data_IF_354833658378
#
_entry.id   IF_354833658378
#
_cell.length_a   1.000
_cell.length_b   1.000
_cell.length_c   1.000
_cell.angle_alpha   90.00
_cell.angle_beta   90.00
_cell.angle_gamma   90.00
#
_symmetry.space_group_name_H-M   'P 1'
#
loop_
_entity.id
_entity.type
_entity.pdbx_description
1 polymer ?
#
# COMPACT_ATOMS: atom_id res chain seq x y z
N UNK A 1 -12.93 0.73 7.53
CA UNK A 1 -12.70 1.31 8.37
C UNK A 1 -10.90 1.81 8.36
N UNK A 2 -10.76 3.13 8.84
CA UNK A 2 -9.66 3.77 9.17
C UNK A 2 -9.62 4.18 10.63
N UNK A 3 -8.98 3.55 11.08
CA UNK A 3 -8.50 3.92 12.77
C UNK A 3 -7.29 4.56 13.12
N UNK A 4 -7.63 5.87 14.02
CA UNK A 4 -5.70 6.23 14.60
C UNK A 4 -5.63 6.11 15.73
N UNK A 5 -4.72 5.62 16.09
CA UNK A 5 -4.22 5.49 17.34
C UNK A 5 -2.97 6.31 17.65
N UNK A 6 -3.09 7.42 18.47
CA UNK A 6 -2.20 8.24 18.61
C UNK A 6 -1.24 8.66 17.02
N UNK A 7 -0.44 9.83 16.82
CA UNK A 7 0.46 9.81 15.58
C UNK A 7 0.94 8.54 14.75
N UNK A 8 0.93 7.63 15.77
CA UNK A 8 2.56 7.01 15.38
C UNK A 8 1.46 5.67 14.78
N UNK A 9 0.47 5.06 14.92
CA UNK A 9 -0.49 4.25 14.73
C UNK A 9 -1.88 4.06 13.63
N UNK A 10 -1.56 3.37 12.20
CA UNK A 10 -2.85 3.48 11.77
C UNK A 10 -3.14 1.93 11.41
N UNK A 11 -4.86 1.95 11.39
CA UNK A 11 -5.02 0.17 10.75
C UNK A 11 -6.09 0.93 10.11
N UNK A 12 -6.10 -0.13 8.77
CA UNK A 12 -7.12 0.44 7.56
C UNK A 12 -7.60 -1.19 7.29
N UNK A 13 -9.01 -1.06 7.15
CA UNK A 13 -9.91 -1.88 6.75
C UNK A 13 -11.13 -1.70 5.47
N UNK A 14 -11.43 -2.78 5.35
CA UNK A 14 -12.40 -3.07 4.03
C UNK A 14 -13.46 -3.81 4.41
N UNK A 15 -15.01 -4.00 4.24
CA UNK A 15 -15.86 -5.01 4.07
C UNK A 15 -16.59 -5.23 5.84
N UNK A 16 -16.39 -4.13 6.50
CA UNK A 16 -16.37 -4.35 7.83
C UNK A 16 -15.59 -5.21 9.18
N UNK A 17 -14.31 -5.86 8.29
CA UNK A 17 -13.32 -6.15 9.01
C UNK A 17 -12.53 -5.49 10.43
N UNK A 18 -11.98 -6.11 11.21
CA UNK A 18 -11.65 -5.33 11.85
C UNK A 18 -10.15 -4.34 11.93
N UNK A 19 -9.42 -4.81 11.18
CA UNK A 19 -8.01 -4.95 10.28
C UNK A 19 -7.96 -5.58 9.73
N UNK A 20 -6.79 -5.00 8.40
CA UNK A 20 -6.23 -5.75 7.31
C UNK A 20 -4.95 -5.27 7.36
N UNK A 21 -4.55 -3.98 7.94
CA UNK A 21 -3.07 -4.01 7.54
C UNK A 21 -2.84 -2.74 9.09
N UNK A 22 -1.72 -2.65 9.75
CA UNK A 22 -1.59 -1.69 10.85
C UNK A 22 -0.32 -1.30 10.49
N UNK A 23 -0.29 -0.21 10.74
CA UNK A 23 1.21 0.82 10.38
C UNK A 23 1.80 1.09 11.33
N UNK A 24 2.98 1.59 12.06
CA UNK A 24 3.48 2.54 12.92
C UNK A 24 4.50 3.02 12.11
N UNK A 25 4.90 3.90 13.39
CA UNK A 25 6.03 5.00 13.13
C UNK A 25 7.03 4.58 13.72
N UNK A 26 8.16 3.66 13.45
CA UNK A 26 9.28 3.45 14.02
C UNK A 26 10.39 4.10 14.28
N UNK A 27 11.58 3.62 13.13
CA UNK A 27 12.48 4.70 12.96
C UNK A 27 12.47 6.69 13.53
N UNK A 28 11.02 7.12 13.07
CA UNK A 28 10.58 8.20 12.92
C UNK A 28 10.11 8.49 12.09
N UNK A 29 9.58 9.70 11.61
CA UNK A 29 8.70 10.60 9.96
C UNK A 29 9.96 10.94 9.23
N UNK A 30 9.35 10.29 7.65
CA UNK A 30 10.78 10.78 6.86
C UNK A 30 11.78 10.11 7.64
N UNK A 31 12.19 9.15 8.21
CA UNK A 31 13.35 7.85 8.00
C UNK A 31 13.33 7.54 6.73
N UNK A 32 14.86 7.48 5.25
CA UNK A 32 15.21 7.10 4.54
C UNK A 32 14.15 5.61 4.07
N UNK A 33 14.08 5.67 3.11
CA UNK A 33 13.44 3.79 2.73
C UNK A 33 14.66 3.02 2.90
N UNK A 34 13.96 1.70 2.95
CA UNK A 34 15.23 0.63 3.51
C UNK A 34 15.94 0.34 2.00
N UNK A 35 16.92 -0.05 1.87
CA UNK A 35 17.97 -0.20 0.94
C UNK A 35 17.33 -1.64 -0.12
N UNK A 36 17.16 -1.65 -1.13
CA UNK A 36 16.62 -2.71 -2.00
C UNK A 36 17.16 -4.34 -1.36
N UNK A 37 18.20 -4.47 -0.76
CA UNK A 37 19.04 -5.70 -0.07
C UNK A 37 18.60 -5.72 1.02
N UNK A 38 18.20 -4.81 1.91
CA UNK A 38 18.07 -5.13 3.37
C UNK A 38 17.28 -6.26 3.56
N UNK A 39 17.12 -6.47 4.85
CA UNK A 39 16.32 -7.57 5.51
C UNK A 39 14.97 -6.87 5.55
N UNK A 40 13.85 -7.37 5.75
CA UNK A 40 12.47 -6.80 5.41
C UNK A 40 11.18 -7.46 4.57
N UNK A 41 10.17 -6.30 4.43
CA UNK A 41 8.89 -6.59 3.97
C UNK A 41 9.55 -6.59 2.42
N UNK A 42 9.36 -7.84 1.25
CA UNK A 42 10.20 -7.03 -0.16
C UNK A 42 8.45 -7.12 -0.87
N UNK A 43 7.60 -7.06 -0.41
CA UNK A 43 5.98 -6.67 -1.15
C UNK A 43 4.81 -7.31 -0.56
N UNK A 44 4.16 -7.02 -0.75
CA UNK A 44 2.58 -7.53 -0.64
C UNK A 44 1.85 -7.20 -1.70
N UNK A 45 0.45 -8.19 -1.65
CA UNK A 45 -0.15 -8.20 -2.78
C UNK A 45 -1.77 -7.38 -2.05
N UNK A 46 -2.72 -6.79 -2.97
CA UNK A 46 -3.83 -6.73 -2.87
C UNK A 46 -4.44 -7.19 -3.92
N UNK A 47 -5.56 -8.29 -3.41
CA UNK A 47 -6.64 -8.56 -4.28
C UNK A 47 -8.06 -7.62 -4.22
N UNK A 48 -8.10 -7.97 -5.80
CA UNK A 48 -9.22 -6.25 -5.82
C UNK A 48 -10.61 -7.36 -6.57
N UNK A 49 -11.27 -7.24 -6.40
CA UNK A 49 -12.50 -7.59 -6.43
C UNK A 49 -13.21 -7.89 -8.29
N UNK A 50 -12.73 -7.24 -9.08
CA UNK A 50 -12.48 -7.40 -10.36
C UNK A 50 -11.89 -6.30 -11.25
N UNK A 51 -11.84 -6.38 -12.50
CA UNK A 51 -11.04 -5.33 -13.32
C UNK A 51 -11.41 -3.77 -13.09
N UNK A 52 -12.56 -3.72 -13.22
CA UNK A 52 -13.27 -2.24 -12.80
C UNK A 52 -12.88 -1.67 -11.80
N UNK A 53 -12.74 -2.27 -10.46
CA UNK A 53 -12.22 -1.84 -9.31
C UNK A 53 -11.03 -1.72 -8.69
N UNK A 54 -10.23 -2.47 -10.04
CA UNK A 54 -8.76 -2.31 -9.78
C UNK A 54 -8.24 -0.74 -10.58
N UNK A 55 -8.95 -0.56 -12.15
CA UNK A 55 -9.44 0.64 -13.02
C UNK A 55 -9.51 1.89 -12.26
N UNK A 56 -10.51 1.64 -10.53
CA UNK A 56 -10.77 2.66 -10.08
C UNK A 56 -9.65 2.70 -9.34
N UNK A 57 -9.18 1.88 -8.61
CA UNK A 57 -7.95 2.07 -7.68
C UNK A 57 -6.47 3.24 -8.11
N UNK A 58 -6.38 2.02 -9.64
CA UNK A 58 -5.04 2.94 -9.96
C UNK A 58 -5.46 4.35 -10.46
N UNK A 59 -6.91 4.43 -11.30
CA UNK A 59 -7.17 5.99 -11.29
C UNK A 59 -7.23 6.76 -9.93
N UNK A 60 -7.49 6.48 -8.84
CA UNK A 60 -7.43 7.06 -7.73
C UNK A 60 -5.72 7.69 -7.33
N UNK A 61 -5.05 6.40 -7.68
CA UNK A 61 -3.30 6.40 -7.15
C UNK A 61 -3.14 7.36 -7.85
N UNK A 62 -3.39 7.35 -9.63
CA UNK A 62 -2.97 8.31 -10.50
C UNK A 62 -3.28 9.51 -10.13
N UNK A 63 -4.01 9.96 -9.81
CA UNK A 63 -5.30 11.16 -9.74
C UNK A 63 -4.02 12.57 -8.21
N UNK A 64 -3.74 11.14 -7.31
CA UNK A 64 -2.57 11.71 -6.10
C UNK A 64 -1.10 11.85 -6.51
N UNK A 65 -0.94 11.38 -7.53
CA UNK A 65 0.00 11.76 -8.11
C UNK A 65 1.23 10.42 -8.04
N UNK A 66 0.66 9.04 -7.19
CA UNK A 66 1.62 7.91 -7.51
C UNK A 66 1.74 7.38 -8.58
N UNK A 67 2.98 6.66 -8.38
CA UNK A 67 3.23 6.33 -10.16
C UNK A 67 2.79 4.40 -10.08
N UNK A 68 2.29 4.11 -10.78
CA UNK A 68 1.58 3.20 -11.09
C UNK A 68 2.10 2.24 -12.33
N UNK A 69 3.07 1.45 -11.75
CA UNK A 69 3.69 0.77 -13.43
C UNK A 69 2.81 -0.79 -13.56
N UNK A 70 2.38 -1.21 -14.80
CA UNK A 70 2.18 -2.20 -15.49
C UNK A 70 3.04 -3.31 -15.45
N UNK A 71 2.90 -4.83 -15.00
CA UNK A 71 4.47 -5.60 -15.40
C UNK A 71 3.66 -6.66 -15.46
N UNK A 72 3.85 -7.63 -16.45
CA UNK A 72 3.19 -9.58 -16.90
C UNK A 72 2.03 -9.17 -16.15
N UNK A 73 1.08 -8.29 -16.49
CA UNK A 73 -0.18 -8.38 -16.58
C UNK A 73 -0.86 -8.28 -14.75
N UNK A 74 0.16 -7.68 -14.06
CA UNK A 74 -0.42 -7.35 -12.99
C UNK A 74 0.28 -5.37 -12.90
N UNK A 75 -0.39 -4.57 -12.01
CA UNK A 75 0.03 -3.29 -11.51
C UNK A 75 0.57 -3.52 -10.30
N UNK A 76 1.95 -2.50 -10.32
CA UNK A 76 3.09 -2.28 -9.11
C UNK A 76 2.74 -0.65 -8.87
N UNK A 77 2.92 -0.55 -7.69
CA UNK A 77 2.65 0.55 -6.78
C UNK A 77 3.74 0.93 -6.07
N UNK A 78 4.33 2.13 -5.59
CA UNK A 78 5.08 1.98 -4.36
C UNK A 78 4.46 3.20 -3.71
N UNK A 79 4.86 2.33 -2.08
CA UNK A 79 4.01 3.88 -0.93
C UNK A 79 5.07 4.68 -0.74
N UNK A 80 5.29 5.61 0.24
CA UNK A 80 6.05 6.61 0.45
C UNK A 80 7.55 6.25 1.50
N UNK A 81 7.14 4.84 2.22
CA UNK A 81 8.06 4.51 3.00
C UNK A 81 9.42 3.61 1.63
N UNK A 82 8.50 2.88 0.60
CA UNK A 82 9.08 2.14 -0.46
C UNK A 82 8.65 0.63 -0.42
N UNK A 83 7.45 0.25 0.06
CA UNK A 83 7.42 -0.84 0.30
C UNK A 83 6.48 -0.77 -1.21
N UNK A 84 6.62 -2.42 -1.86
CA UNK A 84 6.18 -2.32 -2.81
C UNK A 84 4.85 -3.07 -2.90
N UNK A 85 3.86 -2.73 -3.52
CA UNK A 85 2.20 -2.86 -3.54
C UNK A 85 2.06 -3.39 -4.96
N UNK A 86 1.54 -4.86 -5.38
CA UNK A 86 1.25 -5.71 -5.83
C UNK A 86 -0.66 -5.28 -6.34
N UNK A 87 -1.11 -4.89 -7.50
CA UNK A 87 -3.01 -4.69 -7.25
C UNK A 87 -3.24 -5.56 -8.58
N UNK A 88 -3.57 -6.92 -8.07
CA UNK A 88 -4.21 -8.33 -8.76
C UNK A 88 -5.84 -7.90 -8.72
N UNK A 89 -6.43 -8.92 -9.31
CA UNK A 89 -8.07 -9.41 -9.18
C UNK A 89 -8.09 -10.65 -9.66
#
# INVERSE_FOLDING_TARGET
>A
MVSRYSDQVLFISTGKYHHHIALNTWMGVGAPAPSSNSVGLDSFTTILADEEARNKVIAQLKSIGALVTEKNDSFVTYEPSGNCIYLVV
#
